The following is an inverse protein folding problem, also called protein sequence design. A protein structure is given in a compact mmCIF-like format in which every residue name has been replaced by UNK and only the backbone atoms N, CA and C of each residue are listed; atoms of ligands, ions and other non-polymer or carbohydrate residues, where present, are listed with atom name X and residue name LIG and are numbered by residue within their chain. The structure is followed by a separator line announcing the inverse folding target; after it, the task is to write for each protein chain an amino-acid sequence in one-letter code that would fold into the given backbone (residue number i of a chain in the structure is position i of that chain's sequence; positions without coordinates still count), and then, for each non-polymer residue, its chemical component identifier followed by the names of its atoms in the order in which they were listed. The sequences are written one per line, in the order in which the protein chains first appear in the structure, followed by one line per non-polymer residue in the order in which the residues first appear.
data_IF_634993538426
#
_entry.id   IF_634993538426
#
_cell.length_a   1.000
_cell.length_b   1.000
_cell.length_c   1.000
_cell.angle_alpha   90.00
_cell.angle_beta   90.00
_cell.angle_gamma   90.00
#
_symmetry.space_group_name_H-M   'P 1'
#
loop_
_entity.id
_entity.type
_entity.pdbx_description
1 polymer ?
#
# COMPACT_ATOMS: atom_id res chain seq x y z
N UNK A 1 -7.11 2.92 20.01
CA UNK A 1 -7.47 4.53 20.50
C UNK A 1 -6.55 5.58 20.27
N UNK A 2 -7.20 6.63 19.58
CA UNK A 2 -5.53 7.12 18.72
C UNK A 2 -6.28 8.63 19.60
N UNK A 3 -5.38 9.19 19.90
CA UNK A 3 -5.85 10.65 20.85
C UNK A 3 -5.35 11.71 19.92
N UNK A 4 -5.47 12.87 19.36
CA UNK A 4 -5.00 13.99 18.72
C UNK A 4 -5.01 14.81 19.18
N UNK A 5 -4.21 15.61 19.92
CA UNK A 5 -3.85 16.90 20.39
C UNK A 5 -3.00 17.89 19.68
N UNK A 6 -4.03 18.85 19.16
CA UNK A 6 -2.97 19.27 17.77
C UNK A 6 -2.60 20.50 18.25
N UNK A 7 -1.62 21.54 17.84
CA UNK A 7 -0.49 22.93 18.35
C UNK A 7 -0.58 23.00 17.53
N UNK A 8 -0.87 24.47 16.95
CA UNK A 8 -0.63 25.64 16.04
C UNK A 8 0.74 26.59 16.51
N UNK A 9 1.76 26.39 15.69
CA UNK A 9 2.77 27.01 15.86
C UNK A 9 3.03 28.27 14.87
N UNK A 10 2.11 28.41 13.72
CA UNK A 10 1.65 29.38 13.48
C UNK A 10 0.49 28.99 12.33
N UNK A 11 -0.16 29.75 11.43
CA UNK A 11 -1.76 29.87 10.58
C UNK A 11 -1.59 28.77 9.99
N UNK A 12 -0.18 28.22 9.07
CA UNK A 12 -0.06 27.30 8.22
C UNK A 12 0.71 26.27 8.76
N UNK A 13 1.64 26.23 9.73
CA UNK A 13 1.98 24.89 10.79
C UNK A 13 1.40 24.39 12.09
N UNK A 14 0.94 22.56 11.44
CA UNK A 14 -0.01 22.50 12.42
C UNK A 14 1.13 21.19 13.24
N UNK A 15 1.33 20.92 14.59
CA UNK A 15 1.86 19.68 15.14
C UNK A 15 1.07 19.01 15.99
N UNK A 16 0.92 17.77 15.91
CA UNK A 16 0.06 17.06 16.56
C UNK A 16 1.03 15.62 17.50
N UNK A 17 0.89 15.45 18.76
CA UNK A 17 1.08 14.01 19.24
C UNK A 17 0.41 13.43 18.76
N UNK A 18 0.54 11.81 18.42
CA UNK A 18 0.48 10.66 18.29
C UNK A 18 0.19 9.48 19.97
N UNK A 19 -0.51 9.32 19.90
CA UNK A 19 -0.86 8.33 20.51
C UNK A 19 -0.87 6.79 20.41
N UNK A 20 -0.97 5.82 19.82
CA UNK A 20 -1.67 4.56 19.61
C UNK A 20 -1.52 3.18 20.81
N UNK A 21 -2.71 2.62 20.85
CA UNK A 21 -2.63 1.66 21.60
C UNK A 21 -3.56 0.71 20.66
N UNK A 22 -3.13 -0.73 20.84
CA UNK A 22 -4.07 -1.73 19.94
C UNK A 22 -3.78 -3.16 21.05
N UNK A 23 -4.70 -3.83 21.49
CA UNK A 23 -4.49 -5.18 22.24
C UNK A 23 -5.76 -6.01 21.42
N UNK A 24 -5.28 -7.39 21.31
CA UNK A 24 -6.13 -8.05 21.15
C UNK A 24 -5.75 -9.43 21.86
N UNK A 25 -6.68 -9.76 22.41
CA UNK A 25 -7.24 -10.80 23.71
C UNK A 25 -6.41 -12.15 22.87
N UNK A 26 -7.01 -12.46 21.61
CA UNK A 26 -6.42 -14.10 20.95
C UNK A 26 -5.60 -14.18 19.86
N UNK A 27 -4.76 -12.97 19.71
CA UNK A 27 -4.17 -12.90 18.74
C UNK A 27 -5.11 -12.46 17.36
N UNK A 28 -4.54 -11.41 16.64
CA UNK A 28 -5.87 -10.89 15.86
C UNK A 28 -6.43 -12.17 14.43
N UNK A 29 -5.95 -12.56 14.85
CA UNK A 29 -6.57 -13.72 13.68
C UNK A 29 -6.80 -15.36 13.83
N UNK A 30 -7.76 -15.80 13.21
CA UNK A 30 -8.31 -17.44 12.85
C UNK A 30 -6.81 -18.40 13.02
N UNK A 31 -6.10 -17.88 12.13
CA UNK A 31 -4.97 -19.06 11.71
C UNK A 31 -3.45 -18.96 12.14
N UNK A 32 -3.79 -17.92 13.44
CA UNK A 32 -2.67 -17.75 14.65
C UNK A 32 -2.87 -18.30 16.26
N UNK A 33 -2.13 -18.92 16.82
CA UNK A 33 -2.31 -19.35 17.88
C UNK A 33 -2.42 -18.56 19.02
N UNK A 34 -3.69 -18.36 19.61
CA UNK A 34 -4.57 -17.89 20.95
C UNK A 34 -3.32 -16.92 21.65
N UNK A 35 -2.69 -16.47 21.42
CA UNK A 35 -1.78 -15.54 22.40
C UNK A 35 -1.84 -13.63 22.46
N UNK A 36 -2.30 -13.56 23.66
CA UNK A 36 -2.63 -12.00 23.67
C UNK A 36 -1.33 -11.03 22.91
N UNK A 37 -1.56 -9.98 22.62
CA UNK A 37 -0.67 -9.19 22.06
C UNK A 37 -1.27 -7.68 21.93
N UNK A 38 -0.19 -7.12 22.99
CA UNK A 38 -0.42 -5.26 23.04
C UNK A 38 0.50 -4.86 22.43
N UNK A 39 0.01 -3.87 21.62
CA UNK A 39 0.66 -2.94 20.81
C UNK A 39 0.61 -1.34 21.07
N UNK A 40 1.71 -0.72 21.80
CA UNK A 40 1.53 0.43 22.09
C UNK A 40 2.53 1.73 21.05
N UNK A 41 2.12 2.55 21.25
CA UNK A 41 3.14 3.76 20.21
C UNK A 41 2.85 5.38 20.89
N UNK A 42 3.99 6.16 20.62
CA UNK A 42 3.93 7.32 20.97
C UNK A 42 4.76 8.17 20.06
N UNK A 43 4.57 8.92 19.15
CA UNK A 43 5.17 10.10 18.16
C UNK A 43 4.22 11.49 17.78
N UNK A 44 5.02 12.09 17.33
CA UNK A 44 4.93 13.35 16.37
C UNK A 44 4.21 13.61 15.00
N UNK A 45 3.47 14.15 14.43
CA UNK A 45 3.11 14.48 13.28
C UNK A 45 3.10 16.01 13.11
N UNK A 46 4.04 16.19 11.98
CA UNK A 46 3.57 17.69 11.16
C UNK A 46 3.05 17.81 9.93
N UNK A 47 2.13 18.83 10.11
CA UNK A 47 1.74 19.15 8.83
C UNK A 47 1.82 20.90 8.38
N UNK A 48 1.60 21.01 6.94
CA UNK A 48 1.89 22.39 6.66
C UNK A 48 1.33 22.99 5.14
N UNK A 49 0.11 23.42 4.96
CA UNK A 49 -0.10 23.87 4.09
C UNK A 49 -0.54 25.06 3.34
N UNK A 50 -0.11 25.59 2.53
CA UNK A 50 -0.11 26.66 1.93
C UNK A 50 -0.95 26.48 0.14
N UNK A 51 -1.09 27.30 -0.49
CA UNK A 51 -1.49 27.65 -2.02
C UNK A 51 -0.67 27.04 -2.76
N UNK A 52 0.16 25.98 -2.53
CA UNK A 52 1.10 25.32 -3.60
C UNK A 52 1.70 24.13 -3.04
N UNK A 53 1.99 24.09 -1.74
CA UNK A 53 2.83 23.35 -1.01
C UNK A 53 1.94 22.83 0.02
N UNK A 54 1.64 20.95 -0.13
CA UNK A 54 1.11 20.45 1.33
C UNK A 54 2.72 19.33 1.56
N UNK A 55 2.82 19.43 3.16
CA UNK A 55 3.95 18.75 3.63
C UNK A 55 3.53 18.08 5.01
N UNK A 56 3.28 16.50 4.86
CA UNK A 56 3.01 15.83 6.09
C UNK A 56 4.29 15.45 6.29
N UNK A 57 4.19 14.77 7.45
CA UNK A 57 5.56 14.19 8.35
C UNK A 57 4.78 13.47 9.50
N UNK A 58 5.09 11.92 9.74
CA UNK A 58 4.86 11.28 10.91
C UNK A 58 6.16 10.64 11.12
N UNK A 59 6.42 10.47 12.77
CA UNK A 59 7.53 9.71 13.22
C UNK A 59 6.45 8.88 14.70
N UNK A 60 6.42 8.05 14.69
CA UNK A 60 5.82 6.95 15.68
C UNK A 60 6.72 5.64 16.06
N UNK A 61 7.24 5.66 17.48
CA UNK A 61 7.87 4.45 18.01
C UNK A 61 7.03 3.65 18.30
N UNK A 62 7.09 2.19 18.34
CA UNK A 62 6.17 1.40 18.33
C UNK A 62 6.44 0.19 19.56
N UNK A 63 6.21 -0.09 20.97
CA UNK A 63 6.81 -1.00 21.20
C UNK A 63 5.48 -2.37 21.37
N UNK A 64 6.09 -3.21 21.65
CA UNK A 64 4.97 -4.88 21.70
C UNK A 64 5.58 -5.36 22.85
N UNK A 65 4.24 -5.46 23.11
CA UNK A 65 3.98 -6.79 24.26
C UNK A 65 3.37 -8.18 24.12
N UNK A 66 3.87 -9.10 24.34
CA UNK A 66 3.59 -10.73 24.08
C UNK A 66 4.34 -10.77 23.06
N UNK A 67 4.45 -12.47 22.57
CA UNK A 67 4.95 -13.16 21.72
C UNK A 67 4.35 -12.92 19.82
N UNK A 68 5.37 -12.21 19.33
CA UNK A 68 5.32 -11.93 17.82
C UNK A 68 5.88 -12.91 17.18
N UNK A 69 5.05 -13.64 16.48
CA UNK A 69 5.32 -14.56 15.22
C UNK A 69 5.60 -14.51 13.60
N UNK A 70 6.42 -14.89 13.29
CA UNK A 70 6.54 -14.19 11.89
C UNK A 70 5.57 -14.04 10.82
N UNK A 71 4.15 -13.92 10.77
CA UNK A 71 3.22 -13.64 9.92
C UNK A 71 2.01 -13.48 10.53
N UNK A 72 2.20 -12.31 11.72
CA UNK A 72 1.60 -11.81 12.41
C UNK A 72 0.36 -10.75 11.87
N UNK A 73 1.09 -10.11 10.90
CA UNK A 73 0.19 -9.19 9.64
C UNK A 73 -0.90 -9.67 8.76
N UNK A 74 -0.55 -11.17 8.44
CA UNK A 74 -1.00 -11.30 6.81
C UNK A 74 -2.56 -10.97 7.15
N UNK A 75 -2.62 -11.44 7.53
CA UNK A 75 -4.64 -11.16 7.67
C UNK A 75 -4.77 -9.65 8.81
N UNK A 76 -4.39 -9.38 9.09
CA UNK A 76 -4.62 -8.21 10.09
C UNK A 76 -5.01 -7.03 9.19
N UNK A 77 -6.01 -6.56 9.81
CA UNK A 77 -6.46 -5.00 9.27
C UNK A 77 -5.14 -3.75 9.63
N UNK A 78 -4.29 -3.94 10.17
CA UNK A 78 -3.47 -2.73 10.76
C UNK A 78 -2.53 -3.23 9.46
N UNK A 79 -1.88 -2.27 9.41
CA UNK A 79 -0.36 -1.72 8.70
C UNK A 79 0.68 -2.58 8.91
N UNK A 80 1.15 -3.41 8.16
CA UNK A 80 2.47 -3.88 8.42
C UNK A 80 3.62 -3.15 8.90
N UNK A 81 4.70 -3.39 9.53
CA UNK A 81 5.44 -3.05 9.96
C UNK A 81 6.88 -3.52 8.83
N UNK A 82 7.82 -2.69 8.40
CA UNK A 82 9.40 -2.91 7.88
C UNK A 82 9.88 -4.17 8.61
N UNK A 83 9.97 -3.83 9.84
CA UNK A 83 10.92 -4.70 10.93
C UNK A 83 9.99 -4.83 12.18
N UNK A 84 10.26 -5.60 13.00
CA UNK A 84 10.17 -5.92 14.56
C UNK A 84 11.60 -6.40 14.69
N UNK A 85 12.04 -5.74 15.53
CA UNK A 85 13.35 -5.60 16.49
C UNK A 85 13.16 -6.19 18.04
N UNK A 86 13.53 -7.32 18.08
CA UNK A 86 13.62 -8.25 19.88
C UNK A 86 14.69 -6.61 20.42
N UNK A 87 14.09 -6.38 21.84
CA UNK A 87 14.82 -5.89 23.08
C UNK A 87 15.70 -6.85 23.51
N UNK A 88 17.13 -6.45 23.66
CA UNK A 88 18.21 -7.26 24.31
C UNK A 88 18.11 -7.34 25.69
N UNK A 89 17.72 -6.54 26.33
CA UNK A 89 17.62 -6.21 27.71
C UNK A 89 15.95 -6.11 28.11
N UNK A 90 15.11 -6.22 27.44
CA UNK A 90 14.15 -6.14 28.10
C UNK A 90 12.77 -7.69 27.31
N UNK A 91 11.73 -8.05 27.99
CA UNK A 91 10.69 -9.05 27.26
C UNK A 91 9.97 -8.24 26.26
N UNK A 92 10.40 -7.54 25.74
CA UNK A 92 9.68 -7.04 24.22
C UNK A 92 10.45 -6.34 23.19
N UNK A 93 9.19 -5.98 21.80
CA UNK A 93 9.84 -5.82 20.81
C UNK A 93 9.16 -5.02 20.51
N UNK A 94 10.17 -4.08 19.43
CA UNK A 94 10.18 -2.53 19.59
C UNK A 94 10.30 -2.33 17.36
N UNK A 95 9.33 -1.48 17.20
CA UNK A 95 9.60 -0.92 15.55
C UNK A 95 9.21 0.56 15.72
N UNK A 96 9.61 1.24 14.66
CA UNK A 96 9.56 2.24 14.44
C UNK A 96 8.91 2.81 12.77
N UNK A 97 8.13 3.83 12.53
CA UNK A 97 7.45 4.57 11.68
C UNK A 97 7.88 5.65 11.32
N UNK A 98 8.27 5.94 10.00
CA UNK A 98 8.60 7.22 9.63
C UNK A 98 8.00 7.24 8.52
N UNK A 99 7.36 8.63 8.31
CA UNK A 99 6.90 8.76 7.00
C UNK A 99 6.21 10.30 6.55
N UNK A 100 6.72 10.68 5.64
CA UNK A 100 6.87 11.79 4.68
C UNK A 100 6.37 12.02 3.79
N UNK A 101 5.69 12.80 3.27
CA UNK A 101 4.39 13.05 1.98
C UNK A 101 4.81 14.71 1.47
N UNK A 102 5.42 14.85 0.54
CA UNK A 102 5.68 16.71 0.03
C UNK A 102 4.22 16.72 -1.30
N UNK A 103 3.76 17.44 -1.67
CA UNK A 103 2.86 17.66 -2.82
C UNK A 103 3.11 19.30 -2.83
N UNK A 104 2.91 18.94 -4.06
CA UNK A 104 3.50 20.07 -4.97
C UNK A 104 2.09 20.58 -6.41
N UNK A 105 1.43 21.36 -5.83
CA UNK A 105 0.04 21.58 -6.62
C UNK A 105 0.08 22.65 -7.58
N UNK A 106 0.76 22.11 -8.82
CA UNK A 106 0.49 23.50 -10.21
C UNK A 106 -0.70 23.79 -11.31
N UNK A 107 -1.52 24.62 -10.99
CA UNK A 107 -2.86 24.44 -11.87
C UNK A 107 -3.73 22.66 -11.33
N UNK A 108 -3.83 22.06 -12.31
CA UNK A 108 -4.77 20.78 -12.44
C UNK A 108 -4.03 19.53 -12.53
N UNK A 109 -2.29 19.59 -12.34
CA UNK A 109 -1.57 18.85 -11.64
C UNK A 109 -0.72 18.95 -9.94
N UNK A 110 -1.02 17.55 -9.46
CA UNK A 110 -0.24 17.51 -8.12
C UNK A 110 0.78 16.50 -8.51
N UNK A 111 1.98 16.96 -8.06
CA UNK A 111 2.97 16.31 -8.09
C UNK A 111 3.60 16.17 -6.79
N UNK A 112 4.02 14.17 -6.04
CA UNK A 112 4.21 14.08 -4.94
C UNK A 112 5.71 13.35 -4.79
N UNK A 113 5.59 13.56 -3.85
CA UNK A 113 7.31 12.75 -3.45
C UNK A 113 7.91 12.68 -1.78
N UNK A 114 7.91 11.47 -1.52
CA UNK A 114 8.22 11.35 -0.16
C UNK A 114 8.00 9.88 0.33
N UNK A 115 7.95 9.25 1.39
CA UNK A 115 7.95 7.79 1.82
C UNK A 115 6.50 7.63 2.50
N UNK A 116 5.60 7.57 2.20
CA UNK A 116 3.89 7.59 2.54
C UNK A 116 3.14 6.10 2.24
N UNK A 117 1.92 6.22 2.86
CA UNK A 117 1.27 4.74 2.22
C UNK A 117 0.41 4.98 1.22
N UNK A 118 0.10 4.15 -0.01
CA UNK A 118 -1.07 4.89 -0.61
C UNK A 118 -2.16 3.97 -0.96
N UNK A 119 -3.15 4.25 -1.33
CA UNK A 119 -4.48 3.33 -1.19
C UNK A 119 -5.22 3.55 -2.74
N UNK A 120 -5.08 2.91 -3.67
CA UNK A 120 -5.98 2.79 -4.75
C UNK A 120 -7.26 1.69 -4.62
N UNK A 121 -7.94 1.50 -4.41
CA UNK A 121 -9.46 1.38 -4.40
C UNK A 121 -11.19 1.97 -3.63
N UNK A 122 -11.74 1.20 -4.05
CA UNK A 122 -13.33 1.97 -3.79
C UNK A 122 -13.63 2.13 -1.93
N UNK A 123 -12.98 0.53 -2.12
CA UNK A 123 -12.95 0.10 -0.24
C UNK A 123 -12.00 0.43 0.55
N UNK A 124 -11.93 -0.14 1.93
CA UNK A 124 -11.32 0.12 2.86
C UNK A 124 -9.96 -0.56 2.47
N UNK A 125 -10.39 -1.68 2.42
CA UNK A 125 -9.53 -3.12 2.01
C UNK A 125 -9.30 -3.25 -0.05
N UNK A 126 -8.54 -2.15 -0.19
CA UNK A 126 -8.52 -2.66 -1.67
C UNK A 126 -7.31 -3.59 -2.05
N UNK A 127 -8.01 -4.19 -3.27
CA UNK A 127 -7.05 -5.29 -3.40
C UNK A 127 -6.04 -4.91 -4.70
N UNK A 128 -5.73 -3.54 -5.15
CA UNK A 128 -5.00 -3.10 -5.71
C UNK A 128 -3.57 -2.58 -5.20
N UNK A 129 -3.87 -1.49 -4.36
CA UNK A 129 -2.69 -1.13 -3.30
C UNK A 129 -3.35 -0.96 -2.05
N UNK A 130 -3.54 -1.23 -1.31
CA UNK A 130 -4.16 -1.04 0.32
C UNK A 130 -3.39 -0.29 1.27
N UNK A 131 -2.41 -0.48 0.84
CA UNK A 131 -1.48 0.95 2.13
C UNK A 131 -1.37 -0.62 3.41
N UNK A 132 -1.41 -1.73 3.26
CA UNK A 132 -1.44 -2.95 3.84
C UNK A 132 0.49 -3.18 4.13
N UNK A 133 0.83 -3.11 3.18
CA UNK A 133 2.49 -3.37 3.43
C UNK A 133 3.08 -2.04 3.81
N UNK A 134 4.07 -1.77 4.83
CA UNK A 134 5.08 -0.66 5.41
C UNK A 134 5.23 0.27 4.24
N UNK A 135 5.02 1.84 4.62
CA UNK A 135 5.07 2.72 3.54
C UNK A 135 6.53 2.26 2.65
N UNK A 136 6.94 3.44 1.61
CA UNK A 136 8.06 3.05 0.54
C UNK A 136 8.22 4.68 -0.08
N UNK A 137 9.33 4.51 -0.25
CA UNK A 137 9.34 6.01 -1.10
C UNK A 137 9.27 5.81 -1.93
N UNK A 138 8.37 7.00 -3.10
CA UNK A 138 8.15 6.96 -4.19
C UNK A 138 7.62 8.53 -4.52
N UNK A 139 7.42 8.20 -5.50
CA UNK A 139 7.13 10.10 -6.22
C UNK A 139 6.36 9.73 -7.86
N UNK A 140 5.55 10.90 -8.14
CA UNK A 140 4.44 10.64 -9.23
C UNK A 140 3.39 11.85 -8.88
N UNK A 141 2.87 11.88 -9.67
CA UNK A 141 1.65 13.00 -9.98
C UNK A 141 -0.09 12.49 -9.90
N UNK A 142 -0.89 13.33 -9.56
CA UNK A 142 -2.09 13.04 -9.89
C UNK A 142 -2.50 14.63 -10.58
N UNK A 143 -2.76 13.96 -12.13
CA UNK A 143 -3.02 15.01 -13.10
C UNK A 143 -5.14 15.04 -13.27
N UNK A 144 -5.90 16.07 -13.24
CA UNK A 144 -6.98 16.25 -13.29
C UNK A 144 -7.09 16.55 -14.39
N UNK A 145 -7.43 16.22 -15.96
CA UNK A 145 -7.19 16.19 -17.04
C UNK A 145 -8.69 17.18 -17.74
N UNK A 146 -9.92 16.72 -17.22
CA UNK A 146 -11.20 17.59 -16.85
C UNK A 146 -11.25 17.29 -15.89
N UNK A 147 -12.86 18.05 -15.64
CA UNK A 147 -13.59 18.21 -13.93
C UNK A 147 -13.82 16.65 -13.67
N UNK A 148 -13.93 15.58 -14.63
CA UNK A 148 -14.78 13.98 -14.66
C UNK A 148 -13.55 13.25 -15.00
N UNK A 149 -12.17 13.31 -15.44
CA UNK A 149 -10.99 12.23 -15.96
C UNK A 149 -10.12 12.98 -15.25
N UNK A 150 -9.58 11.97 -14.70
CA UNK A 150 -7.53 11.97 -14.08
C UNK A 150 -6.95 11.01 -14.34
N UNK A 151 -5.91 11.30 -13.99
CA UNK A 151 -4.97 10.27 -14.30
C UNK A 151 -3.97 10.14 -12.88
N UNK A 152 -3.38 9.22 -12.59
CA UNK A 152 -2.23 8.88 -11.50
C UNK A 152 -1.49 8.41 -11.68
N UNK A 153 -0.08 8.89 -11.34
CA UNK A 153 1.32 7.70 -11.98
C UNK A 153 1.95 8.11 -10.34
N UNK A 154 2.41 6.81 -10.51
CA UNK A 154 3.57 6.50 -9.44
C UNK A 154 4.86 5.83 -9.80
N UNK A 155 6.11 6.29 -8.99
CA UNK A 155 6.89 5.23 -9.24
C UNK A 155 7.21 4.55 -7.66
N UNK A 156 7.38 3.93 -7.50
CA UNK A 156 8.72 3.57 -5.99
C UNK A 156 9.29 2.49 -6.20
N UNK A 157 9.72 2.63 -4.97
CA UNK A 157 10.99 1.52 -4.25
C UNK A 157 11.01 0.99 -3.09
N UNK A 158 11.02 -0.49 -3.17
CA UNK A 158 9.94 -1.29 -2.70
C UNK A 158 11.30 -2.18 -2.08
N UNK A 159 11.06 -3.15 -1.29
CA UNK A 159 12.36 -4.17 -0.32
C UNK A 159 11.64 -5.49 -0.88
N UNK A 160 12.37 -6.26 -2.05
CA UNK A 160 11.72 -7.93 -1.81
C UNK A 160 12.15 -8.73 -0.40
N UNK A 161 12.52 -8.34 0.47
CA UNK A 161 12.52 -9.55 1.62
C UNK A 161 13.33 -10.45 1.12
N UNK A 162 14.13 -10.77 0.16
CA UNK A 162 14.94 -11.71 -0.44
C UNK A 162 16.73 -11.02 -0.26
N UNK A 163 17.57 -12.00 0.33
CA UNK A 163 18.98 -11.62 0.59
C UNK A 163 19.79 -11.36 -0.88
N UNK A 164 20.32 -10.55 -1.03
CA UNK A 164 21.04 -9.93 -2.09
C UNK A 164 22.52 -10.78 -1.54
N UNK A 165 22.67 -12.01 -2.34
CA UNK A 165 24.11 -12.42 -1.76
C UNK A 165 25.45 -11.99 -2.83
N UNK A 166 25.01 -11.19 -3.69
CA UNK A 166 26.26 -10.28 -4.19
C UNK A 166 26.93 -9.33 -3.27
N UNK A 167 25.99 -8.70 -2.82
CA UNK A 167 25.95 -7.79 -1.36
C UNK A 167 26.10 -8.10 -0.33
N UNK A 168 25.84 -9.39 -0.10
CA UNK A 168 26.35 -9.68 1.54
C UNK A 168 27.61 -9.65 2.20
N UNK A 169 28.12 -10.41 1.10
CA UNK A 169 29.47 -10.13 1.67
C UNK A 169 30.37 -8.95 2.24
N UNK A 170 29.51 -7.53 1.38
CA UNK A 170 30.30 -6.46 1.74
C UNK A 170 29.90 -5.84 3.18
N UNK A 171 28.72 -6.37 3.69
CA UNK A 171 28.12 -6.05 4.86
C UNK A 171 28.35 -6.82 5.98
N UNK A 172 29.16 -8.32 5.92
CA UNK A 172 29.16 -8.83 6.55
C UNK A 172 30.37 -9.19 6.98
N UNK A 173 31.42 -8.76 8.18
CA UNK A 173 32.55 -8.60 8.70
C UNK A 173 32.62 -8.94 10.31
N UNK A 174 34.03 -9.01 10.58
CA UNK A 174 34.28 -9.62 12.51
C UNK A 174 33.09 -9.31 13.41
N UNK A 175 32.62 -7.59 12.55
CA UNK A 175 32.26 -6.35 14.34
C UNK A 175 30.71 -6.68 13.82
N UNK A 176 30.44 -6.92 12.73
CA UNK A 176 28.98 -6.78 12.33
C UNK A 176 28.53 -7.61 11.06
N UNK A 177 27.03 -7.94 10.70
CA UNK A 177 26.58 -8.56 10.27
C UNK A 177 25.45 -7.75 9.93
N UNK A 178 25.12 -7.30 8.54
CA UNK A 178 23.46 -6.83 8.35
C UNK A 178 23.31 -7.59 6.44
N UNK A 179 22.25 -7.76 6.95
CA UNK A 179 21.56 -8.63 5.64
C UNK A 179 20.68 -7.20 4.95
N UNK A 180 21.71 -7.45 3.29
CA UNK A 180 20.66 -6.22 2.34
C UNK A 180 19.81 -7.08 1.12
N UNK A 181 18.88 -6.66 0.91
CA UNK A 181 17.93 -7.11 0.42
C UNK A 181 17.70 -6.78 -0.83
N UNK A 182 17.38 -7.78 -2.07
CA UNK A 182 17.68 -6.90 -3.63
C UNK A 182 16.29 -5.70 -3.26
N UNK A 183 16.83 -4.75 -4.56
CA UNK A 183 15.77 -3.75 -4.58
C UNK A 183 15.26 -4.04 -5.53
N UNK A 184 13.51 -4.10 -5.74
CA UNK A 184 12.24 -4.24 -6.46
C UNK A 184 11.88 -2.44 -6.67
N UNK A 185 11.26 -2.06 -7.95
CA UNK A 185 10.50 -1.39 -8.03
C UNK A 185 9.16 -1.38 -8.30
N UNK A 186 8.44 -0.08 -8.24
CA UNK A 186 7.33 -0.37 -8.72
C UNK A 186 6.78 0.51 -9.46
N UNK A 187 6.21 0.19 -10.46
CA UNK A 187 5.59 1.57 -11.57
C UNK A 187 3.98 1.31 -11.85
N UNK A 188 3.10 2.31 -11.46
CA UNK A 188 1.66 2.16 -11.78
C UNK A 188 0.82 3.28 -12.29
N UNK A 189 0.13 3.32 -12.81
CA UNK A 189 -0.76 4.24 -13.33
C UNK A 189 -2.13 3.61 -13.22
N UNK A 190 -3.07 5.03 -13.13
CA UNK A 190 -4.45 4.94 -12.67
C UNK A 190 -5.07 5.77 -13.30
N UNK A 191 -6.18 5.47 -13.89
CA UNK A 191 -7.29 6.42 -14.96
C UNK A 191 -8.84 6.07 -13.85
N UNK A 192 -9.51 7.31 -13.53
CA UNK A 192 -10.08 7.36 -12.81
C UNK A 192 -11.40 8.11 -13.57
N UNK A 193 -12.44 7.83 -13.84
CA UNK A 193 -13.75 8.54 -14.94
C UNK A 193 -14.78 8.72 -13.93
N UNK A 194 -15.04 9.93 -13.84
CA UNK A 194 -17.09 10.23 -13.30
C UNK A 194 -17.64 9.97 -14.30
N UNK A 195 -18.66 9.26 -14.61
CA UNK A 195 -19.43 8.97 -15.53
C UNK A 195 -20.44 10.16 -15.49
N UNK A 196 -21.37 10.19 -14.10
CA UNK A 196 -21.85 11.29 -13.74
C UNK A 196 -21.70 11.42 -12.00
N UNK A 197 -22.77 12.57 -11.62
CA UNK A 197 -22.52 12.09 -10.63
C UNK A 197 -23.05 11.26 -9.10
N UNK A 198 -23.29 10.28 -9.82
CA UNK A 198 -23.07 8.71 -9.23
C UNK A 198 -22.36 7.72 -9.04
N UNK A 199 -21.64 7.77 -10.32
CA UNK A 199 -20.75 6.57 -11.13
C UNK A 199 -19.18 6.83 -11.44
N UNK A 200 -18.73 6.38 -10.67
CA UNK A 200 -17.04 6.49 -11.23
C UNK A 200 -16.73 5.17 -11.68
N UNK A 201 -15.90 5.51 -12.01
CA UNK A 201 -15.21 4.08 -12.85
C UNK A 201 -13.42 4.56 -12.89
N UNK A 202 -12.98 3.15 -12.70
CA UNK A 202 -11.62 3.10 -12.97
C UNK A 202 -10.68 1.48 -13.30
N UNK A 203 -9.85 2.37 -14.03
CA UNK A 203 -8.83 1.11 -14.21
C UNK A 203 -7.61 1.53 -13.98
N UNK A 204 -6.82 0.54 -13.52
CA UNK A 204 -5.04 0.68 -13.13
C UNK A 204 -4.45 -0.35 -14.23
N UNK A 205 -3.03 0.16 -13.67
CA UNK A 205 -2.19 -1.41 -14.43
C UNK A 205 -1.12 -0.75 -13.32
N UNK A 206 -0.25 -1.67 -13.10
CA UNK A 206 1.01 -1.97 -12.17
C UNK A 206 1.97 -2.65 -13.45
N UNK A 207 3.39 -2.30 -12.54
CA UNK A 207 4.75 -3.26 -12.98
C UNK A 207 5.83 -3.52 -11.57
N UNK A 208 5.94 -4.77 -11.45
CA UNK A 208 6.79 -4.83 -10.37
C UNK A 208 8.47 -5.42 -11.20
N UNK A 209 9.61 -4.92 -10.90
CA UNK A 209 10.61 -5.18 -11.58
C UNK A 209 11.59 -5.30 -10.27
N UNK A 210 12.15 -5.75 -10.60
CA UNK A 210 13.57 -5.71 -10.00
C UNK A 210 15.30 -6.27 -10.43
N UNK A 211 16.38 -5.87 -9.90
CA UNK A 211 17.40 -6.48 -10.03
C UNK A 211 18.39 -5.51 -11.08
N UNK A 212 17.86 -4.38 -11.41
CA UNK A 212 17.93 -2.95 -12.20
C UNK A 212 17.49 -1.93 -11.49
N UNK A 213 18.57 -0.94 -12.30
CA UNK A 213 17.86 0.81 -11.81
C UNK A 213 16.57 0.90 -12.37
N UNK A 214 16.64 1.95 -12.29
CA UNK A 214 14.88 2.61 -12.62
C UNK A 214 15.10 2.22 -14.00
N UNK A 215 13.74 1.81 -14.96
CA UNK A 215 13.69 1.59 -16.23
C UNK A 215 12.83 2.55 -16.61
N UNK A 216 13.18 3.39 -17.84
CA UNK A 216 12.84 4.63 -18.66
C UNK A 216 11.71 4.91 -19.26
N UNK A 217 11.28 2.61 -19.70
CA UNK A 217 10.12 2.86 -20.11
C UNK A 217 9.18 2.75 -19.11
N UNK A 218 8.91 2.19 -17.99
CA UNK A 218 7.67 2.61 -17.10
C UNK A 218 7.94 4.37 -16.89
N UNK A 219 8.73 4.47 -16.95
CA UNK A 219 8.79 6.21 -16.53
C UNK A 219 7.55 7.48 -17.61
N UNK A 220 6.92 6.56 -18.42
CA UNK A 220 6.09 6.76 -19.12
C UNK A 220 4.76 6.45 -19.16
N UNK A 221 4.07 7.65 -18.12
CA UNK A 221 2.47 7.10 -17.41
C UNK A 221 1.17 6.78 -18.46
N UNK A 222 1.55 7.06 -19.75
CA UNK A 222 0.20 7.02 -20.58
C UNK A 222 0.33 6.05 -21.50
N UNK A 223 1.37 5.11 -21.73
CA UNK A 223 1.91 4.17 -22.07
C UNK A 223 1.78 3.07 -21.33
N UNK A 224 0.48 1.90 -21.68
CA UNK A 224 0.33 0.55 -21.26
C UNK A 224 1.27 -0.33 -20.69
N UNK A 225 1.74 -1.39 -19.56
CA UNK A 225 3.29 -1.33 -19.24
C UNK A 225 3.02 -2.62 -19.62
N UNK A 226 2.12 -3.61 -20.26
CA UNK A 226 2.25 -4.89 -20.72
C UNK A 226 2.56 -4.94 -22.35
N UNK A 227 2.55 -4.26 -23.39
CA UNK A 227 3.31 -4.15 -24.56
C UNK A 227 4.84 -4.14 -24.15
N UNK A 228 5.01 -3.08 -22.77
CA UNK A 228 6.63 -2.42 -22.73
C UNK A 228 7.24 -4.20 -21.82
N UNK A 229 6.46 -4.43 -21.02
CA UNK A 229 6.96 -6.16 -20.57
C UNK A 229 7.26 -7.20 -21.60
N UNK A 230 6.29 -7.31 -22.71
CA UNK A 230 7.04 -7.93 -23.65
C UNK A 230 7.66 -7.68 -24.52
N UNK A 231 7.82 -6.22 -24.82
CA UNK A 231 9.04 -5.83 -25.53
C UNK A 231 11.03 -6.30 -25.09
N UNK A 232 10.56 -6.29 -23.47
CA UNK A 232 11.73 -6.37 -22.26
C UNK A 232 11.92 -7.35 -22.06
N UNK A 233 11.22 -8.86 -22.64
CA UNK A 233 11.39 -10.07 -22.78
C UNK A 233 10.54 -10.94 -21.10
N UNK A 234 9.41 -10.25 -21.55
CA UNK A 234 8.52 -11.23 -20.23
C UNK A 234 9.20 -11.56 -19.06
N UNK A 235 10.02 -10.46 -18.31
CA UNK A 235 10.38 -11.17 -16.76
C UNK A 235 9.50 -10.59 -15.70
N UNK A 236 9.10 -9.23 -16.03
CA UNK A 236 8.17 -8.22 -15.09
C UNK A 236 7.28 -8.85 -14.69
N UNK A 237 6.65 -8.48 -13.45
CA UNK A 237 5.15 -8.63 -13.23
C UNK A 237 4.42 -7.70 -13.32
N UNK A 238 3.41 -7.91 -14.12
CA UNK A 238 2.12 -7.11 -14.43
C UNK A 238 1.17 -7.41 -13.70
N UNK A 239 0.68 -6.54 -13.32
CA UNK A 239 -0.48 -6.33 -12.68
C UNK A 239 -2.20 -5.63 -12.85
N UNK A 240 -3.12 -6.48 -13.29
CA UNK A 240 -4.38 -5.04 -13.67
C UNK A 240 -5.50 -5.28 -12.93
N UNK A 241 -5.88 -3.50 -12.79
CA UNK A 241 -7.40 -3.97 -12.01
C UNK A 241 -8.30 -2.92 -12.67
N UNK A 242 -9.41 -2.98 -12.29
CA UNK A 242 -10.48 -1.97 -12.23
C UNK A 242 -11.70 -1.75 -11.10
N UNK A 243 -12.22 -0.64 -11.00
CA UNK A 243 -13.26 -0.69 -9.99
C UNK A 243 -14.36 0.33 -10.40
N UNK A 244 -15.22 0.03 -9.98
CA UNK A 244 -16.92 0.90 -10.10
C UNK A 244 -17.35 0.87 -8.77
N UNK A 245 -17.65 2.62 -8.72
CA UNK A 245 -18.73 2.78 -7.17
C UNK A 245 -19.72 3.37 -7.59
N UNK A 246 -20.59 3.40 -7.09
CA UNK A 246 -22.07 3.70 -7.00
C UNK A 246 -22.57 4.38 -5.97
N UNK A 247 -23.26 5.91 -5.74
CA UNK A 247 -23.49 6.28 -5.18
C UNK A 247 -25.17 6.51 -4.93
N UNK A 248 -25.57 4.91 -4.12
CA UNK A 248 -27.17 5.23 -3.68
C UNK A 248 -27.56 6.99 -3.83
N UNK A 249 -27.06 7.09 -2.36
CA UNK A 249 -27.26 8.34 -1.85
C UNK A 249 -25.93 9.47 -1.61
N UNK A 250 -25.82 10.54 -0.74
CA UNK A 250 -24.44 11.51 -0.66
C UNK A 250 -24.27 10.88 0.51
N UNK A 251 -25.10 9.79 1.44
CA UNK A 251 -24.07 9.05 1.88
C UNK A 251 -23.98 7.15 2.08
N UNK A 252 -24.56 7.06 1.13
CA UNK A 252 -24.53 5.64 1.10
C UNK A 252 -24.13 5.36 -0.70
N UNK A 253 -23.04 4.46 -0.63
CA UNK A 253 -21.98 3.90 -1.90
C UNK A 253 -22.07 2.39 -1.67
N UNK A 254 -22.34 1.73 -3.04
CA UNK A 254 -21.88 0.54 -3.44
C UNK A 254 -20.83 0.71 -4.73
N UNK A 255 -19.91 -0.67 -3.77
CA UNK A 255 -18.69 -0.50 -5.14
C UNK A 255 -18.00 -1.89 -5.00
N UNK A 256 -17.63 -2.48 -6.40
CA UNK A 256 -16.97 -3.60 -6.96
C UNK A 256 -15.19 -3.07 -7.64
N UNK A 257 -14.23 -4.33 -7.16
CA UNK A 257 -13.49 -4.21 -7.56
C UNK A 257 -12.89 -5.47 -8.20
N UNK A 258 -11.90 -5.60 -9.25
CA UNK A 258 -11.66 -6.72 -10.26
C UNK A 258 -10.08 -6.28 -10.09
N UNK A 259 -9.47 -7.08 -9.45
CA UNK A 259 -7.87 -7.37 -9.49
C UNK A 259 -7.32 -8.73 -10.39
N UNK A 260 -6.11 -8.42 -11.19
CA UNK A 260 -5.42 -9.94 -12.18
C UNK A 260 -4.29 -9.63 -11.79
N UNK A 261 -4.07 -10.69 -11.53
CA UNK A 261 -2.14 -11.10 -11.61
C UNK A 261 -1.90 -11.82 -12.68
N UNK A 262 -1.17 -11.13 -13.65
CA UNK A 262 -0.41 -11.52 -14.89
C UNK A 262 -1.88 -11.53 -15.91
N UNK A 263 -1.41 -10.85 -17.08
CA UNK A 263 -2.82 -11.53 -17.90
C UNK A 263 -2.19 -12.84 -19.33
N UNK A 264 -2.55 -13.24 -19.68
CA UNK A 264 -2.25 -14.32 -20.66
C UNK A 264 -3.63 -14.51 -21.36
N UNK A 265 -3.50 -14.14 -22.44
CA UNK A 265 -5.02 -13.78 -22.98
C UNK A 265 -5.71 -15.20 -23.41
N UNK A 266 -4.61 -15.83 -24.03
CA UNK A 266 -5.01 -17.19 -24.40
C UNK A 266 -5.41 -18.19 -23.41
N UNK A 267 -4.95 -17.84 -22.26
CA UNK A 267 -5.36 -18.82 -21.17
C UNK A 267 -6.53 -18.41 -20.46
N UNK A 268 -7.42 -17.21 -20.23
CA UNK A 268 -8.51 -16.76 -19.57
C UNK A 268 -9.68 -17.61 -19.41
N UNK A 269 -10.00 -18.62 -20.15
CA UNK A 269 -11.07 -19.89 -19.57
C UNK A 269 -10.33 -20.85 -19.39
N UNK A 270 -8.92 -21.02 -19.45
CA UNK A 270 -8.04 -21.96 -19.07
C UNK A 270 -7.48 -22.28 -17.50
N UNK A 271 -8.30 -23.82 -17.14
CA UNK A 271 -7.89 -23.75 -15.86
C UNK A 271 -6.33 -23.94 -15.41
N UNK A 272 -5.67 -24.02 -16.45
CA UNK A 272 -4.19 -24.65 -16.12
C UNK A 272 -3.69 -23.53 -16.30
N UNK A 273 -4.35 -22.18 -16.31
CA UNK A 273 -3.52 -20.86 -16.51
C UNK A 273 -3.08 -20.66 -15.30
N UNK A 274 -2.19 -19.44 -15.53
CA UNK A 274 -1.27 -18.24 -14.59
C UNK A 274 -1.92 -17.21 -14.17
N UNK A 275 -3.24 -17.16 -14.76
CA UNK A 275 -4.01 -16.24 -14.38
C UNK A 275 -4.76 -16.48 -12.97
N UNK A 276 -4.31 -15.18 -12.15
CA UNK A 276 -5.15 -14.95 -10.66
C UNK A 276 -6.08 -14.12 -10.34
N UNK A 277 -7.27 -14.05 -10.16
CA UNK A 277 -8.09 -12.86 -10.09
C UNK A 277 -8.27 -13.13 -8.52
N UNK A 278 -8.77 -11.20 -8.41
CA UNK A 278 -9.05 -11.18 -6.98
C UNK A 278 -10.93 -10.15 -6.99
N UNK A 279 -11.41 -10.47 -6.03
CA UNK A 279 -13.00 -9.57 -6.19
C UNK A 279 -13.03 -8.97 -4.74
N UNK A 280 -13.85 -7.76 -4.86
CA UNK A 280 -14.23 -6.60 -4.06
C UNK A 280 -15.60 -6.87 -3.67
N UNK A 281 -16.41 -7.14 -3.17
CA UNK A 281 -17.87 -6.04 -3.09
C UNK A 281 -17.85 -5.21 -1.68
N UNK A 282 -18.43 -4.02 -1.87
CA UNK A 282 -18.82 -3.40 -0.37
C UNK A 282 -20.30 -2.66 -0.78
N UNK A 283 -20.37 -2.00 0.41
CA UNK A 283 -21.18 -1.30 0.88
C UNK A 283 -20.79 -0.35 1.79
N UNK A 284 -21.19 1.00 1.43
CA UNK A 284 -20.33 1.91 2.78
C UNK A 284 -22.07 2.74 2.82
N UNK A 285 -22.06 3.18 4.13
CA UNK A 285 -23.19 4.23 4.62
C UNK A 285 -22.69 4.77 5.42
N UNK A 286 -22.91 6.41 5.75
CA UNK A 286 -22.33 7.31 6.72
C UNK A 286 -24.06 7.76 7.56
N UNK A 287 -23.43 8.17 8.35
CA UNK A 287 -24.53 8.98 9.64
C UNK A 287 -26.04 8.22 9.32
N UNK A 288 -25.96 6.85 9.69
CA UNK A 288 -26.45 6.35 10.35
C UNK A 288 -27.18 5.95 11.15
N UNK A 289 -26.81 6.09 12.36
CA UNK A 289 -27.00 5.97 13.72
C UNK A 289 -25.96 6.98 14.38
N UNK A 290 -25.83 8.18 14.84
CA UNK A 290 -25.17 9.05 15.66
C UNK A 290 -23.61 9.26 15.12
N UNK A 291 -23.81 9.78 13.75
CA UNK A 291 -22.64 10.13 12.90
C UNK A 291 -21.43 9.02 12.69
N UNK A 292 -22.05 7.85 12.89
CA UNK A 292 -20.79 6.63 12.20
C UNK A 292 -20.95 6.56 10.86
N UNK A 293 -19.82 5.54 10.65
CA UNK A 293 -19.63 4.75 9.37
C UNK A 293 -19.78 3.29 9.87
N UNK A 294 -21.02 3.09 8.60
CA UNK A 294 -20.84 1.81 8.74
C UNK A 294 -20.39 1.12 7.39
N UNK A 295 -19.14 0.62 6.94
CA UNK A 295 -18.79 -0.59 6.03
C UNK A 295 -18.83 -1.91 6.16
N UNK A 296 -19.72 -2.55 5.24
CA UNK A 296 -19.28 -3.85 4.93
C UNK A 296 -18.60 -3.87 3.46
N UNK A 297 -18.01 -5.46 3.87
CA UNK A 297 -16.88 -5.86 2.34
C UNK A 297 -16.85 -7.51 2.41
N UNK A 298 -16.93 -7.73 1.44
CA UNK A 298 -16.50 -9.39 0.93
C UNK A 298 -15.38 -9.05 -0.20
N UNK A 299 -14.35 -9.73 0.44
CA UNK A 299 -13.22 -9.74 -0.48
C UNK A 299 -13.03 -11.39 -1.05
N UNK A 300 -13.02 -11.89 -2.27
CA UNK A 300 -11.82 -12.99 -2.48
C UNK A 300 -11.31 -12.99 -3.31
N UNK A 301 -9.77 -13.63 -3.24
CA UNK A 301 -8.65 -13.88 -3.07
C UNK A 301 -8.52 -15.03 -4.04
N UNK A 302 -7.78 -15.37 -5.26
CA UNK A 302 -7.12 -16.99 -5.37
C UNK A 302 -5.78 -16.59 -4.47
N UNK A 303 -5.50 -17.45 -3.71
CA UNK A 303 -4.20 -18.33 -2.99
C UNK A 303 -3.14 -18.19 -3.37
N UNK A 304 -2.40 -17.69 -4.58
CA UNK A 304 -2.01 -17.50 -5.38
C UNK A 304 -1.41 -16.17 -5.37
N UNK A 305 -2.67 -15.81 -5.57
CA UNK A 305 -2.90 -13.95 -6.02
C UNK A 305 -1.49 -13.36 -5.61
N UNK A 306 -0.72 -11.94 -6.32
CA UNK A 306 0.24 -11.13 -5.74
C UNK A 306 1.29 -12.26 -5.67
N UNK A 307 1.28 -13.44 -6.18
CA UNK A 307 2.99 -14.07 -6.46
C UNK A 307 3.23 -14.35 -7.69
N UNK A 308 4.54 -14.54 -7.95
CA UNK A 308 4.78 -14.24 -9.83
C UNK A 308 5.48 -15.33 -9.65
N UNK A 309 6.11 -16.30 -10.96
CA UNK A 309 7.29 -17.36 -11.21
C UNK A 309 8.55 -16.75 -11.02
N UNK A 310 8.49 -15.46 -11.21
CA UNK A 310 10.05 -14.97 -10.51
C UNK A 310 9.98 -14.60 -9.28
N UNK A 311 9.96 -15.11 -8.04
CA UNK A 311 9.68 -14.52 -6.63
C UNK A 311 10.31 -12.97 -6.10
N UNK A 312 11.38 -12.65 -6.98
CA UNK A 312 12.01 -11.33 -7.48
C UNK A 312 10.97 -10.36 -7.64
N UNK A 313 9.98 -10.43 -8.28
CA UNK A 313 8.99 -10.18 -9.09
C UNK A 313 7.45 -9.87 -8.36
N UNK A 314 7.35 -10.50 -7.10
CA UNK A 314 6.25 -10.60 -6.62
C UNK A 314 5.66 -9.41 -6.28
N UNK A 315 4.16 -9.53 -5.86
CA UNK A 315 3.25 -7.66 -5.54
C UNK A 315 3.50 -7.96 -3.99
N UNK A 316 4.64 -7.53 -3.28
CA UNK A 316 4.69 -7.70 -1.97
C UNK A 316 5.49 -6.41 -1.66
N UNK A 317 6.23 -5.99 -0.43
CA UNK A 317 7.18 -5.14 -0.25
C UNK A 317 7.59 -5.47 1.73
N UNK A 318 8.40 -5.89 1.78
CA UNK A 318 8.94 -6.32 3.19
C UNK A 318 8.13 -7.92 3.70
N UNK A 319 8.21 -8.73 2.38
CA UNK A 319 7.27 -9.37 3.13
C UNK A 319 6.17 -9.55 3.26
N UNK A 320 5.23 -8.50 2.69
CA UNK A 320 3.81 -7.75 2.86
C UNK A 320 3.21 -7.57 1.20
N UNK A 321 1.91 -8.26 0.79
CA UNK A 321 1.62 -7.59 -0.47
C UNK A 321 1.32 -6.12 -0.03
N UNK A 322 1.45 -5.84 -1.06
CA UNK A 322 0.85 -4.44 -1.69
C UNK A 322 -0.76 -4.43 -1.46
N UNK A 323 -1.22 -5.63 -2.14
CA UNK A 323 -3.20 -5.40 -2.12
C UNK A 323 -3.49 -6.19 -0.81
N UNK A 324 -4.79 -6.02 -0.75
CA UNK A 324 -5.65 -6.79 0.57
C UNK A 324 -5.68 -8.23 -0.10
N UNK A 325 -4.99 -9.21 1.24
CA UNK A 325 -5.49 -10.41 0.53
C UNK A 325 -6.08 -11.35 1.85
N UNK A 326 -7.47 -12.04 1.70
CA UNK A 326 -7.84 -12.73 2.01
C UNK A 326 -8.70 -14.21 1.87
#
# INVERSE_FOLDING_TARGET
TIFILSFLFSDNIKVRPIVFSHHSSNGSDWVYKNKPITIFGAGLGAYYDNKYWTVEAEYIQFGFLGEIEENLFDFSVLQSFPYIDRSKDADGYWTEYANARIIYSLNNINFEFGKFDRHWGPGKRALHISGKAPSYPQFGFKWEITNNLSLSYFHGFLNSGLLDSNRAEIYNNSISQRSVNISRNIAAHRIEWRLNNRIKLSANETVIYATRDIDIHYLIPVVPFYPIENYLGDTDNIQMGCDISFDITTEQKIYTGFFMDELTPEWLFNKKNHNWFAWQFGYNAKNILFNDNFTLEYNWTDQRIYKHKYIVNDYYSHGQPLGFWA
#
